data_IF_556594289567
#
_entry.id   IF_556594289567
#
_cell.length_a   1.000
_cell.length_b   1.000
_cell.length_c   1.000
_cell.angle_alpha   90.00
_cell.angle_beta   90.00
_cell.angle_gamma   90.00
#
_symmetry.space_group_name_H-M   'P 1'
#
loop_
_entity.id
_entity.type
_entity.pdbx_description
1 polymer ?
#
# COMPACT_ATOMS: atom_id res chain seq x y z
N UNK A 1 -8.74 6.17 -41.20
CA UNK A 1 -8.51 5.10 -39.78
C UNK A 1 -7.01 5.26 -39.00
N UNK A 2 -7.41 5.69 -37.93
CA UNK A 2 -6.13 5.89 -37.12
C UNK A 2 -5.88 4.62 -36.41
N UNK A 3 -4.33 4.06 -36.80
CA UNK A 3 -3.88 2.66 -35.57
C UNK A 3 -3.81 2.85 -34.40
N UNK A 4 -4.05 2.33 -33.81
CA UNK A 4 -4.55 2.43 -31.89
C UNK A 4 -3.06 1.89 -32.13
N UNK A 5 -1.33 2.40 -31.60
CA UNK A 5 -0.58 1.91 -31.12
C UNK A 5 -0.69 1.22 -29.74
N UNK A 6 -1.18 0.15 -29.53
CA UNK A 6 -0.77 -0.50 -28.05
C UNK A 6 0.59 0.28 -27.57
N UNK A 7 0.16 0.69 -26.22
CA UNK A 7 2.09 1.13 -25.65
C UNK A 7 2.70 0.05 -25.01
N UNK A 8 3.67 0.33 -26.15
CA UNK A 8 4.52 -0.45 -25.79
C UNK A 8 5.05 -0.29 -24.54
N UNK A 9 5.25 -0.65 -23.17
CA UNK A 9 5.65 -0.29 -21.85
C UNK A 9 6.79 -1.49 -22.14
N UNK A 10 8.15 -1.15 -21.99
CA UNK A 10 9.22 -2.02 -22.32
C UNK A 10 9.99 -1.81 -20.62
N UNK A 11 9.89 -2.66 -20.13
CA UNK A 11 10.77 -2.83 -18.11
C UNK A 11 11.99 -3.40 -18.44
N UNK A 12 12.82 -2.22 -18.19
CA UNK A 12 14.39 -1.98 -18.85
C UNK A 12 14.84 -2.52 -17.51
N UNK A 13 15.30 -2.97 -16.86
CA UNK A 13 16.40 -3.40 -15.45
C UNK A 13 17.79 -2.44 -15.61
N UNK A 14 16.98 -1.33 -14.95
CA UNK A 14 18.00 -0.33 -14.92
C UNK A 14 19.03 -0.44 -13.45
N UNK A 15 20.12 0.09 -13.96
CA UNK A 15 21.43 -0.18 -12.34
C UNK A 15 20.64 0.84 -12.01
N UNK A 16 20.42 0.45 -10.32
CA UNK A 16 19.98 1.06 -8.98
C UNK A 16 20.78 2.78 -9.09
N UNK A 17 20.28 3.60 -9.52
CA UNK A 17 20.85 5.08 -9.10
C UNK A 17 20.98 5.17 -7.85
N UNK A 18 21.96 6.14 -7.40
CA UNK A 18 23.08 6.43 -5.86
C UNK A 18 21.99 7.39 -5.42
N UNK A 19 21.54 7.81 -4.31
CA UNK A 19 20.64 8.81 -3.61
C UNK A 19 20.70 10.08 -3.54
N UNK A 20 20.20 11.22 -4.53
CA UNK A 20 21.04 12.04 -4.72
C UNK A 20 21.71 12.94 -4.05
N UNK A 21 22.81 13.80 -4.38
CA UNK A 21 23.69 13.92 -3.36
C UNK A 21 22.94 15.73 -2.64
N UNK A 22 22.38 16.46 -3.41
CA UNK A 22 21.58 17.56 -3.21
C UNK A 22 20.35 17.39 -2.53
N UNK A 23 19.70 15.95 -2.69
CA UNK A 23 18.42 15.73 -1.49
C UNK A 23 18.87 15.70 -0.55
N UNK A 24 20.68 14.40 -0.53
CA UNK A 24 20.85 14.49 0.96
C UNK A 24 21.33 15.71 1.69
N UNK A 25 21.91 16.61 1.12
CA UNK A 25 22.58 17.74 1.83
C UNK A 25 20.95 18.61 2.33
N UNK A 26 19.86 18.42 1.37
CA UNK A 26 18.67 18.96 1.59
C UNK A 26 18.01 18.58 3.13
N UNK A 27 18.02 17.32 3.34
CA UNK A 27 17.29 16.66 4.21
C UNK A 27 17.98 16.79 5.67
N UNK A 28 19.32 16.79 5.33
CA UNK A 28 20.13 17.19 6.76
C UNK A 28 20.18 18.69 6.91
N UNK A 29 20.07 20.06 5.81
CA UNK A 29 19.79 20.91 6.54
C UNK A 29 18.29 20.97 7.16
N UNK A 30 17.30 20.17 6.76
CA UNK A 30 15.89 20.12 6.97
C UNK A 30 16.18 19.90 8.25
N UNK A 31 16.84 19.04 8.96
CA UNK A 31 16.78 18.36 9.82
C UNK A 31 18.01 18.93 11.33
N UNK A 32 18.81 19.82 10.49
CA UNK A 32 19.73 20.28 11.63
C UNK A 32 18.62 21.84 11.64
N UNK A 33 18.03 22.74 10.39
CA UNK A 33 17.09 23.79 10.92
C UNK A 33 15.66 23.47 10.67
N UNK A 34 15.01 23.25 11.62
CA UNK A 34 13.46 22.76 11.44
C UNK A 34 12.25 23.36 11.57
N UNK A 35 13.17 24.94 10.97
CA UNK A 35 11.89 26.45 10.46
C UNK A 35 11.37 26.06 9.01
N UNK A 36 9.96 26.47 8.95
CA UNK A 36 9.72 26.48 7.55
C UNK A 36 9.76 27.01 6.91
N UNK A 37 9.59 27.45 5.81
CA UNK A 37 10.23 28.18 4.50
C UNK A 37 9.69 29.05 4.76
N UNK A 38 8.47 29.40 5.35
CA UNK A 38 7.60 31.53 5.65
C UNK A 38 8.71 31.90 6.72
N UNK A 39 9.41 30.96 7.41
CA UNK A 39 10.73 31.70 9.03
C UNK A 39 11.61 31.42 8.36
N UNK A 40 12.05 31.41 6.98
CA UNK A 40 13.54 31.44 6.57
C UNK A 40 14.08 30.19 6.80
N UNK A 41 13.61 28.99 6.70
CA UNK A 41 13.87 27.90 7.03
C UNK A 41 14.11 26.93 5.49
N UNK A 42 14.01 25.65 5.52
CA UNK A 42 14.26 24.98 4.30
C UNK A 42 13.23 24.31 3.97
N UNK A 43 13.01 24.08 2.96
CA UNK A 43 11.20 23.71 2.17
C UNK A 43 11.19 21.92 2.70
N UNK A 44 10.01 22.23 3.21
CA UNK A 44 9.43 20.66 3.67
C UNK A 44 9.21 19.55 2.47
N UNK A 45 10.37 18.60 2.59
CA UNK A 45 10.26 17.63 1.28
C UNK A 45 9.53 16.36 1.82
N UNK A 46 8.90 15.25 1.63
CA UNK A 46 8.88 14.38 1.36
C UNK A 46 9.02 13.11 0.50
N UNK A 47 9.98 12.04 0.86
CA UNK A 47 10.27 11.06 -0.27
C UNK A 47 10.07 9.71 0.10
N UNK A 48 9.18 9.63 -1.72
CA UNK A 48 9.37 8.09 -1.43
C UNK A 48 9.96 6.95 -1.78
N UNK A 49 10.28 5.98 -1.47
CA UNK A 49 11.00 5.16 -1.40
C UNK A 49 10.94 3.89 -1.91
N UNK A 50 11.65 3.22 -3.23
CA UNK A 50 10.91 1.80 -3.74
C UNK A 50 10.81 0.68 -2.77
N UNK A 51 11.26 0.49 -1.86
CA UNK A 51 11.09 -0.54 -0.77
C UNK A 51 11.34 0.05 0.81
N UNK A 52 11.18 -0.62 1.83
CA UNK A 52 11.24 -0.74 3.14
C UNK A 52 12.74 -0.51 3.10
N UNK A 53 13.45 -1.82 2.62
CA UNK A 53 14.98 -1.73 3.13
C UNK A 53 15.83 -0.73 2.50
N UNK A 54 15.41 0.18 1.35
CA UNK A 54 15.60 0.75 0.60
C UNK A 54 15.57 2.20 1.40
N UNK A 55 14.74 2.82 2.42
CA UNK A 55 14.14 3.56 3.29
C UNK A 55 14.82 3.01 4.66
N UNK A 56 15.15 2.47 4.73
CA UNK A 56 16.17 1.94 6.25
C UNK A 56 17.50 2.21 5.93
N UNK A 57 17.78 1.61 4.95
CA UNK A 57 19.25 1.94 4.59
C UNK A 57 19.74 3.79 4.27
N UNK A 58 19.12 4.53 3.74
CA UNK A 58 18.91 6.00 3.61
C UNK A 58 18.80 6.08 5.16
N UNK A 59 17.80 6.20 6.07
CA UNK A 59 17.28 6.76 7.08
C UNK A 59 19.14 6.76 8.14
N UNK A 60 19.17 5.11 7.99
CA UNK A 60 20.01 4.89 8.89
C UNK A 60 21.71 6.11 8.37
N UNK A 61 22.20 6.17 7.03
CA UNK A 61 22.73 7.24 6.82
C UNK A 61 22.49 8.41 7.17
N UNK A 62 21.02 8.80 7.00
CA UNK A 62 20.84 10.10 7.52
C UNK A 62 21.30 10.50 8.78
N UNK A 63 20.68 9.47 10.07
CA UNK A 63 20.34 9.47 11.27
C UNK A 63 22.54 9.01 11.66
N UNK A 64 23.06 9.00 11.16
CA UNK A 64 24.73 9.26 11.44
C UNK A 64 25.00 10.25 12.03
N UNK A 65 25.54 10.36 13.09
CA UNK A 65 25.52 11.66 13.82
C UNK A 65 24.61 11.59 14.63
N UNK A 66 23.87 10.91 15.08
CA UNK A 66 22.79 11.20 16.42
C UNK A 66 21.81 12.01 16.18
N UNK A 67 21.71 12.66 14.15
CA UNK A 67 20.55 12.94 14.13
C UNK A 67 19.33 12.45 14.24
N UNK A 68 18.12 13.51 15.04
CA UNK A 68 16.33 13.09 14.87
C UNK A 68 15.52 13.46 13.56
N UNK A 69 15.36 11.77 13.15
CA UNK A 69 14.69 12.04 11.56
C UNK A 69 13.28 12.45 11.61
N UNK A 70 12.68 12.93 11.22
CA UNK A 70 11.17 13.09 11.42
C UNK A 70 10.72 11.74 10.03
N UNK A 71 10.67 10.50 10.69
CA UNK A 71 9.49 9.68 10.04
C UNK A 71 8.75 9.58 9.02
N UNK A 72 8.14 10.63 9.20
CA UNK A 72 6.52 11.29 8.49
C UNK A 72 7.24 11.34 7.22
N UNK A 73 8.39 11.98 6.92
CA UNK A 73 8.44 12.60 5.42
C UNK A 73 9.22 11.57 4.61
N UNK A 74 9.14 10.61 5.28
CA UNK A 74 9.95 8.92 4.33
C UNK A 74 8.77 7.75 4.49
N UNK A 75 8.76 7.81 3.13
CA UNK A 75 7.29 6.75 2.87
C UNK A 75 8.00 5.85 1.86
N UNK A 76 7.30 4.71 1.71
CA UNK A 76 7.02 3.92 0.99
C UNK A 76 5.92 3.87 0.02
N UNK A 77 5.92 3.44 -0.76
CA UNK A 77 4.28 3.61 -1.54
C UNK A 77 3.31 3.12 -0.97
N UNK A 78 3.00 2.08 -0.15
CA UNK A 78 2.70 1.51 0.69
C UNK A 78 2.47 2.04 1.79
N UNK A 79 3.14 2.69 2.33
CA UNK A 79 3.21 3.13 3.89
C UNK A 79 2.46 5.01 3.40
N UNK A 80 2.88 5.17 2.60
CA UNK A 80 1.89 6.70 1.48
C UNK A 80 0.61 6.42 1.35
N UNK A 81 0.08 4.92 0.69
CA UNK A 81 -1.31 4.66 0.52
C UNK A 81 -2.02 4.77 1.99
N UNK A 82 -1.88 4.17 2.65
CA UNK A 82 -1.83 4.07 4.27
C UNK A 82 -1.94 4.92 5.02
N UNK A 83 -1.22 5.83 4.65
CA UNK A 83 -1.10 7.48 5.45
C UNK A 83 -2.73 7.81 5.01
N UNK A 84 -3.12 8.02 3.49
CA UNK A 84 -3.84 8.59 2.50
C UNK A 84 -5.53 8.36 2.80
N UNK A 85 -5.38 6.74 3.44
CA UNK A 85 -6.37 6.30 3.51
C UNK A 85 -6.94 6.75 5.03
N UNK A 86 -5.77 7.03 6.05
CA UNK A 86 -6.18 7.50 7.50
C UNK A 86 -6.45 8.56 6.90
N UNK A 87 -5.99 9.69 6.37
CA UNK A 87 -6.23 11.14 6.65
C UNK A 87 -7.07 11.08 5.63
N UNK A 88 -8.23 10.67 4.65
CA UNK A 88 -9.20 10.86 4.11
C UNK A 88 -10.70 10.27 4.41
N UNK A 89 -10.03 9.48 6.07
CA UNK A 89 -11.15 8.58 6.69
C UNK A 89 -11.76 7.89 5.72
N UNK A 90 -11.42 7.03 4.64
CA UNK A 90 -11.55 6.26 3.72
C UNK A 90 -12.16 4.75 4.84
N UNK A 91 -13.24 4.25 4.08
CA UNK A 91 -13.63 2.62 5.10
C UNK A 91 -11.71 2.10 4.86
N UNK A 92 -11.87 1.16 6.00
CA UNK A 92 -10.66 0.88 5.95
C UNK A 92 -11.10 -0.40 4.62
N UNK A 93 -10.28 -1.24 4.25
CA UNK A 93 -10.10 -1.97 3.04
C UNK A 93 -10.06 -3.35 4.04
N UNK A 94 -10.50 -4.01 4.30
CA UNK A 94 -10.95 -5.36 5.21
C UNK A 94 -9.70 -5.81 4.21
N UNK A 95 -8.62 -6.42 4.76
CA UNK A 95 -7.51 -7.41 4.65
C UNK A 95 -8.25 -8.51 3.94
N UNK A 96 -7.55 -9.16 3.25
CA UNK A 96 -8.21 -10.10 2.01
C UNK A 96 -7.64 -11.35 2.58
N UNK A 97 -7.31 -11.49 3.81
CA UNK A 97 -6.51 -11.94 5.02
C UNK A 97 -7.33 -13.84 5.20
N UNK A 98 -6.54 -14.59 5.57
CA UNK A 98 -7.33 -15.48 5.67
C UNK A 98 -8.33 -15.61 7.15
N UNK A 99 -8.52 -14.99 7.78
CA UNK A 99 -9.31 -14.65 8.96
C UNK A 99 -10.82 -13.57 8.13
N UNK A 100 -10.72 -13.07 7.16
CA UNK A 100 -11.69 -12.66 6.07
C UNK A 100 -11.87 -14.01 5.40
N UNK A 101 -11.27 -14.89 4.86
CA UNK A 101 -12.20 -16.23 4.08
C UNK A 101 -12.79 -16.94 4.71
N UNK A 102 -12.47 -16.92 6.02
CA UNK A 102 -13.02 -17.70 7.38
C UNK A 102 -14.61 -16.82 7.34
N UNK A 103 -14.53 -15.44 7.90
CA UNK A 103 -15.90 -15.01 7.83
C UNK A 103 -16.70 -14.69 6.52
N UNK A 104 -16.15 -14.77 5.70
CA UNK A 104 -16.64 -14.95 3.81
C UNK A 104 -17.48 -16.02 4.03
N UNK A 105 -16.47 -17.37 4.61
CA UNK A 105 -17.30 -18.95 4.08
C UNK A 105 -18.64 -19.14 5.20
N UNK A 106 -17.86 -18.45 6.89
CA UNK A 106 -19.55 -18.79 7.50
C UNK A 106 -20.53 -18.15 7.12
N UNK A 107 -20.53 -16.51 6.61
CA UNK A 107 -20.90 -15.87 5.86
C UNK A 107 -22.18 -16.50 4.56
N UNK A 108 -21.53 -16.77 3.64
CA UNK A 108 -21.90 -17.56 2.77
C UNK A 108 -22.91 -19.24 3.43
N UNK A 109 -22.11 -19.71 4.52
CA UNK A 109 -22.57 -21.13 4.79
C UNK A 109 -24.60 -20.71 5.46
N UNK A 110 -24.18 -19.81 6.52
CA UNK A 110 -25.55 -18.72 6.58
C UNK A 110 -26.64 -18.78 5.91
N UNK A 111 -26.18 -17.74 4.48
CA UNK A 111 -26.99 -17.41 3.31
C UNK A 111 -27.41 -18.49 2.52
N UNK A 112 -26.74 -19.47 2.55
CA UNK A 112 -26.72 -21.17 1.80
C UNK A 112 -27.95 -21.59 2.65
N UNK A 113 -27.76 -21.78 3.88
CA UNK A 113 -29.09 -22.55 4.90
C UNK A 113 -30.40 -21.65 4.14
N UNK A 114 -30.37 -20.76 4.29
CA UNK A 114 -31.89 -19.71 3.64
C UNK A 114 -31.88 -19.89 2.39
N UNK A 115 -31.40 -20.75 1.51
CA UNK A 115 -31.31 -20.42 0.02
C UNK A 115 -31.15 -19.77 -0.79
N UNK A 116 -29.85 -18.59 -0.66
CA UNK A 116 -29.54 -17.39 -0.83
C UNK A 116 -28.77 -18.08 -1.99
N UNK A 117 -28.27 -19.19 -2.27
CA UNK A 117 -27.81 -19.21 -3.51
C UNK A 117 -28.50 -20.93 -4.02
N UNK A 118 -29.53 -20.41 -4.82
CA UNK A 118 -30.47 -21.88 -4.68
C UNK A 118 -29.79 -22.33 -6.17
N UNK A 119 -28.91 -21.67 -7.02
CA UNK A 119 -28.48 -22.07 -8.12
C UNK A 119 -27.38 -23.23 -7.79
N UNK A 120 -26.33 -23.19 -6.80
CA UNK A 120 -25.40 -23.74 -6.40
C UNK A 120 -25.75 -24.43 -4.72
N UNK A 121 -26.48 -23.94 -4.09
CA UNK A 121 -27.04 -25.24 -3.14
C UNK A 121 -28.51 -24.96 -2.94
N UNK A 122 -29.56 -25.69 -3.74
CA UNK A 122 -30.51 -25.87 -3.94
C UNK A 122 -31.40 -26.28 -2.91
N UNK A 123 -30.88 -27.31 -1.93
CA UNK A 123 -30.84 -27.86 -1.13
C UNK A 123 -31.07 -26.99 0.51
N UNK A 124 -31.42 -26.61 1.31
CA UNK A 124 -31.11 -26.18 2.46
C UNK A 124 -30.64 -27.54 3.29
N UNK A 125 -30.91 -28.53 3.49
CA UNK A 125 -29.60 -29.75 3.70
C UNK A 125 -28.62 -29.53 3.30
N UNK A 126 -28.19 -29.16 2.10
CA UNK A 126 -26.94 -29.35 1.37
C UNK A 126 -25.76 -28.80 2.02
N UNK A 127 -24.61 -29.44 2.53
CA UNK A 127 -23.78 -28.89 2.89
C UNK A 127 -22.77 -27.83 1.78
N UNK A 128 -22.58 -26.55 3.09
CA UNK A 128 -21.79 -25.44 2.03
C UNK A 128 -20.66 -25.86 2.18
N UNK A 129 -19.66 -26.18 1.00
CA UNK A 129 -17.99 -26.17 1.45
C UNK A 129 -17.37 -25.33 1.04
N UNK A 130 -15.57 -25.20 1.26
CA UNK A 130 -15.13 -23.99 1.12
C UNK A 130 -14.66 -23.84 -0.33
N UNK A 131 -14.65 -24.29 -1.23
CA UNK A 131 -14.57 -24.74 -2.41
C UNK A 131 -16.00 -23.62 -3.09
N UNK A 132 -16.73 -23.99 -2.91
CA UNK A 132 -18.31 -22.73 -3.26
C UNK A 132 -17.85 -21.56 -2.72
N UNK A 133 -17.11 -21.23 -1.64
CA UNK A 133 -16.64 -20.02 -1.36
C UNK A 133 -15.76 -18.99 -1.77
N UNK A 134 -14.94 -20.07 -2.19
CA UNK A 134 -13.48 -19.71 -3.48
C UNK A 134 -14.46 -19.37 -4.34
N UNK A 135 -14.95 -19.79 -5.30
CA UNK A 135 -15.65 -19.97 -6.87
C UNK A 135 -16.87 -18.66 -6.21
N UNK A 136 -17.17 -18.62 -5.49
CA UNK A 136 -18.06 -16.96 -5.20
C UNK A 136 -17.32 -15.83 -5.51
N UNK A 137 -16.51 -16.08 -4.32
CA UNK A 137 -15.44 -14.56 -4.51
C UNK A 137 -14.10 -14.43 -5.53
N UNK A 138 -14.31 -15.24 -6.40
CA UNK A 138 -13.57 -15.21 -7.75
C UNK A 138 -14.74 -14.88 -8.88
N UNK A 139 -15.76 -15.05 -8.53
CA UNK A 139 -16.65 -14.13 -9.84
C UNK A 139 -16.74 -12.57 -10.11
N UNK A 140 -15.83 -12.09 -9.50
CA UNK A 140 -15.42 -10.38 -9.98
C UNK A 140 -14.87 -10.38 -11.06
#
# INVERSE_FOLDING_TARGET
MLEVRENQISNEEVTPGTFPNWLKAHLVKQIVDPRSLKLGGSARIMVVYPSEEARREILADLAEGGRVIDRTLHQTVESLASLLVADFRLPRVLSTDSSFELILHESCQREAEKLGFPLINPLPTMRWGMGKTTALSELH
#
